data_IF_774404580251
#
_entry.id   IF_774404580251
#
_cell.length_a   1.000
_cell.length_b   1.000
_cell.length_c   1.000
_cell.angle_alpha   90.00
_cell.angle_beta   90.00
_cell.angle_gamma   90.00
#
_symmetry.space_group_name_H-M   'P 1'
#
loop_
_entity.id
_entity.type
_entity.pdbx_description
1 polymer ?
#
# COMPACT_ATOMS: atom_id res chain seq x y z
N UNK A 1 -5.35 -6.52 -19.91
CA UNK A 1 -4.63 -6.00 -18.87
C UNK A 1 -5.01 -5.76 -17.86
N UNK A 2 -5.58 -5.10 -17.74
CA UNK A 2 -6.39 -4.90 -16.01
C UNK A 2 -6.10 -6.21 -15.11
N UNK A 3 -6.88 -7.14 -15.87
CA UNK A 3 -7.34 -8.67 -14.91
C UNK A 3 -5.80 -9.32 -14.22
N UNK A 4 -4.62 -9.23 -15.27
CA UNK A 4 -3.57 -9.93 -15.12
C UNK A 4 -3.05 -8.85 -14.09
N UNK A 5 -3.08 -7.71 -13.86
CA UNK A 5 -2.18 -6.74 -12.65
C UNK A 5 -3.00 -7.17 -11.45
N UNK A 6 -4.29 -7.49 -11.29
CA UNK A 6 -4.66 -7.58 -10.02
C UNK A 6 -4.64 -8.65 -9.01
N UNK A 7 -3.87 -9.62 -10.09
CA UNK A 7 -3.82 -11.20 -10.10
C UNK A 7 -2.42 -11.17 -9.26
N UNK A 8 -1.89 -10.26 -9.61
CA UNK A 8 0.10 -9.94 -9.25
C UNK A 8 -0.22 -9.37 -8.08
N UNK A 9 -1.03 -8.08 -7.73
CA UNK A 9 -0.83 -7.57 -6.42
C UNK A 9 -1.44 -8.37 -5.74
N UNK A 10 -2.45 -9.12 -5.92
CA UNK A 10 -2.96 -10.57 -4.93
C UNK A 10 -1.87 -11.59 -4.62
N UNK A 11 -0.81 -12.18 -5.02
CA UNK A 11 0.36 -12.56 -4.88
C UNK A 11 1.64 -11.57 -3.83
N UNK A 12 1.49 -10.80 -4.38
CA UNK A 12 2.49 -9.74 -4.17
C UNK A 12 2.01 -9.59 -2.37
N UNK A 13 0.66 -9.14 -2.20
CA UNK A 13 0.14 -9.23 -0.87
C UNK A 13 0.80 -10.14 0.06
N UNK A 14 0.00 -11.69 -0.60
CA UNK A 14 -0.17 -12.78 -0.06
C UNK A 14 1.42 -12.91 0.65
N UNK A 15 2.29 -12.89 -0.24
CA UNK A 15 3.76 -12.83 0.33
C UNK A 15 3.78 -11.69 1.11
N UNK A 16 3.64 -11.11 1.23
CA UNK A 16 4.21 -9.80 2.28
C UNK A 16 3.68 -9.98 3.49
N UNK A 17 2.04 -10.53 3.31
CA UNK A 17 1.89 -10.98 4.70
C UNK A 17 2.26 -12.09 5.51
N UNK A 18 2.80 -12.84 4.87
CA UNK A 18 3.16 -14.21 5.11
C UNK A 18 4.48 -14.11 5.79
N UNK A 19 5.27 -13.40 4.73
CA UNK A 19 7.00 -12.95 5.46
C UNK A 19 6.45 -12.08 6.91
N UNK A 20 5.62 -11.20 7.31
CA UNK A 20 5.12 -10.21 8.07
C UNK A 20 4.84 -11.45 9.55
N UNK A 21 4.17 -12.30 8.79
CA UNK A 21 3.29 -13.02 10.15
C UNK A 21 4.79 -14.49 10.10
N UNK A 22 5.61 -14.70 9.36
CA UNK A 22 6.92 -15.18 9.56
C UNK A 22 7.84 -14.74 10.19
N UNK A 23 8.15 -13.40 10.11
CA UNK A 23 9.15 -12.73 10.72
C UNK A 23 8.39 -12.35 12.75
N UNK A 24 6.99 -12.36 12.34
CA UNK A 24 6.60 -11.87 13.75
C UNK A 24 6.81 -12.94 14.72
N UNK A 25 6.54 -14.34 14.48
CA UNK A 25 6.66 -15.88 14.96
C UNK A 25 8.09 -16.04 15.21
N UNK A 26 8.94 -15.99 14.18
CA UNK A 26 10.76 -15.99 14.65
C UNK A 26 10.94 -15.31 15.66
N UNK A 27 10.70 -13.66 15.89
CA UNK A 27 10.89 -13.00 16.67
C UNK A 27 10.34 -13.58 18.34
N UNK A 28 9.25 -14.02 17.86
CA UNK A 28 8.75 -14.34 19.22
C UNK A 28 9.11 -15.52 19.83
N UNK A 29 9.53 -16.63 19.00
CA UNK A 29 10.28 -17.92 19.43
C UNK A 29 11.80 -17.22 20.19
N UNK A 30 12.31 -16.12 19.39
CA UNK A 30 13.58 -15.40 19.73
C UNK A 30 13.41 -15.52 21.49
N UNK A 31 12.13 -14.77 21.52
CA UNK A 31 11.99 -14.20 23.21
C UNK A 31 12.13 -12.96 22.96
N UNK A 32 12.22 -11.75 21.56
CA UNK A 32 12.54 -10.53 21.45
C UNK A 32 11.52 -9.85 22.05
N UNK A 33 11.52 -8.57 22.92
CA UNK A 33 10.36 -8.00 23.24
C UNK A 33 9.63 -6.78 21.93
N UNK A 34 8.48 -7.47 21.45
CA UNK A 34 7.88 -7.22 20.27
C UNK A 34 8.12 -5.71 20.26
N UNK A 35 8.65 -4.63 19.86
CA UNK A 35 8.17 -3.20 19.31
C UNK A 35 7.75 -2.90 18.47
N UNK A 36 6.32 -2.37 18.45
CA UNK A 36 5.65 -1.94 17.31
C UNK A 36 6.05 -1.03 16.66
N UNK A 37 6.42 -0.14 17.63
CA UNK A 37 7.18 1.68 16.84
C UNK A 37 8.20 1.45 15.32
N UNK A 38 9.01 0.08 16.74
CA UNK A 38 10.45 -0.12 15.61
C UNK A 38 10.47 -0.63 14.61
N UNK A 39 9.36 -2.04 14.58
CA UNK A 39 8.17 -2.56 13.21
C UNK A 39 8.43 -1.80 12.47
N UNK A 40 7.02 -0.97 12.47
CA UNK A 40 6.92 0.09 11.71
C UNK A 40 7.67 1.05 10.68
N UNK A 41 8.90 1.55 11.86
CA UNK A 41 9.54 2.93 11.49
C UNK A 41 10.50 2.38 10.41
N UNK A 42 11.25 1.02 10.99
CA UNK A 42 12.59 0.16 10.18
C UNK A 42 11.69 0.20 8.60
N UNK A 43 10.72 -0.38 8.08
CA UNK A 43 10.37 -0.39 7.31
C UNK A 43 9.94 0.60 6.36
N UNK A 44 9.02 2.32 7.30
CA UNK A 44 8.83 3.01 6.65
C UNK A 44 10.22 4.00 6.27
N UNK A 45 11.30 4.17 6.74
CA UNK A 45 12.30 4.35 6.80
C UNK A 45 13.20 3.84 5.51
N UNK A 46 12.77 2.29 4.86
CA UNK A 46 13.13 2.15 3.78
C UNK A 46 12.83 2.89 2.37
N UNK A 47 11.39 2.61 2.54
CA UNK A 47 10.38 3.00 1.49
C UNK A 47 10.15 4.36 1.56
N UNK A 48 10.15 5.18 2.59
CA UNK A 48 9.99 6.46 2.27
C UNK A 48 11.25 7.44 1.60
N UNK A 49 12.51 6.94 1.68
CA UNK A 49 13.41 7.57 0.42
C UNK A 49 12.86 7.77 -1.02
N UNK A 50 13.14 6.11 -1.51
CA UNK A 50 12.84 5.77 -2.80
C UNK A 50 11.47 6.60 -2.72
N UNK A 51 10.00 6.67 -2.26
CA UNK A 51 9.11 7.21 -2.67
C UNK A 51 9.38 8.56 -2.91
N UNK A 52 9.49 9.55 -2.27
CA UNK A 52 10.36 10.94 -2.18
C UNK A 52 10.79 11.50 -3.12
N UNK A 53 12.35 10.51 -3.63
CA UNK A 53 13.23 10.84 -4.70
C UNK A 53 12.53 10.90 -5.70
N UNK A 54 11.55 9.40 -6.18
CA UNK A 54 10.58 9.69 -7.67
C UNK A 54 10.28 10.58 -7.58
N UNK A 55 9.20 10.72 -6.02
CA UNK A 55 8.31 12.46 -6.06
C UNK A 55 8.64 13.46 -7.07
N UNK A 56 10.09 13.36 -6.92
CA UNK A 56 10.83 14.94 -7.16
C UNK A 56 11.11 15.11 -8.32
N UNK A 57 11.44 13.66 -9.07
CA UNK A 57 11.76 13.15 -9.91
C UNK A 57 10.59 13.62 -10.95
N UNK A 58 9.44 12.97 -10.89
CA UNK A 58 8.71 13.81 -11.45
C UNK A 58 7.88 14.84 -11.19
N UNK A 59 8.14 15.62 -10.32
CA UNK A 59 7.73 17.09 -10.45
C UNK A 59 8.65 17.94 -11.19
N UNK A 60 9.78 17.49 -11.99
CA UNK A 60 11.21 17.78 -12.45
C UNK A 60 11.67 17.47 -13.27
N UNK A 61 12.51 16.59 -12.94
CA UNK A 61 13.10 16.04 -14.29
C UNK A 61 12.12 15.14 -15.56
N UNK A 62 11.28 14.31 -15.01
CA UNK A 62 10.50 13.85 -16.25
C UNK A 62 9.92 14.59 -17.63
N UNK A 63 9.65 15.85 -17.14
CA UNK A 63 8.76 17.04 -18.33
C UNK A 63 10.06 17.15 -19.12
N UNK A 64 11.36 17.06 -18.52
CA UNK A 64 13.14 17.32 -19.54
C UNK A 64 13.48 16.13 -19.89
N UNK A 65 12.94 15.08 -20.16
CA UNK A 65 13.59 14.07 -20.41
C UNK A 65 13.16 13.50 -21.86
N UNK A 66 12.25 14.05 -22.26
CA UNK A 66 11.97 13.73 -23.39
C UNK A 66 10.84 14.83 -24.48
N UNK A 67 11.24 15.30 -25.81
CA UNK A 67 10.66 16.04 -26.88
C UNK A 67 9.66 15.55 -27.66
N UNK A 68 8.40 15.25 -26.64
CA UNK A 68 7.37 14.89 -27.23
C UNK A 68 5.95 15.50 -26.80
N UNK A 69 5.44 15.82 -27.91
CA UNK A 69 3.41 16.56 -27.61
C UNK A 69 2.55 15.78 -26.78
N UNK A 70 2.68 14.54 -27.08
CA UNK A 70 2.10 13.17 -25.96
C UNK A 70 2.56 13.97 -24.70
N UNK A 71 3.99 13.69 -25.00
CA UNK A 71 4.98 13.36 -23.66
C UNK A 71 5.08 14.73 -22.72
N UNK A 72 5.04 15.74 -23.02
CA UNK A 72 4.60 17.26 -22.58
C UNK A 72 3.38 17.67 -21.68
N UNK A 73 2.17 17.29 -22.82
CA UNK A 73 0.43 16.93 -22.29
C UNK A 73 0.41 15.97 -20.90
N UNK A 74 0.81 14.70 -20.99
CA UNK A 74 1.14 13.92 -19.79
C UNK A 74 1.57 14.53 -18.54
N UNK A 75 3.00 14.71 -18.46
CA UNK A 75 3.91 14.73 -17.72
C UNK A 75 3.51 16.44 -17.21
N UNK A 76 2.77 17.25 -18.19
CA UNK A 76 2.59 19.00 -17.28
C UNK A 76 1.20 18.04 -16.52
N UNK A 77 0.35 17.40 -16.54
CA UNK A 77 -0.61 17.46 -15.40
C UNK A 77 -0.18 16.37 -14.26
N UNK A 78 0.69 15.67 -14.61
CA UNK A 78 1.45 15.05 -13.52
C UNK A 78 2.75 15.88 -12.21
N UNK A 79 3.08 16.61 -13.13
CA UNK A 79 3.72 17.70 -12.30
C UNK A 79 3.27 18.76 -11.68
N UNK A 80 2.05 19.12 -12.24
CA UNK A 80 1.37 20.11 -11.44
C UNK A 80 0.75 19.13 -9.94
N UNK A 81 -0.15 18.07 -10.22
CA UNK A 81 -0.49 16.64 -9.32
C UNK A 81 0.82 16.37 -8.31
N UNK A 82 1.93 16.61 -8.50
CA UNK A 82 2.89 16.49 -7.83
C UNK A 82 3.56 17.69 -7.20
N UNK A 83 3.58 18.37 -7.56
CA UNK A 83 3.58 20.09 -6.85
C UNK A 83 2.37 20.42 -5.57
N UNK A 84 1.51 19.95 -5.86
CA UNK A 84 0.16 20.08 -4.74
C UNK A 84 0.31 18.53 -4.13
N UNK A 85 0.22 17.64 -4.33
CA UNK A 85 0.01 16.29 -3.55
C UNK A 85 0.88 15.45 -3.66
N UNK A 86 2.01 15.90 -3.32
CA UNK A 86 3.21 15.01 -2.80
C UNK A 86 3.53 14.60 -1.39
N UNK A 87 2.86 14.85 -0.81
CA UNK A 87 2.45 14.70 0.51
C UNK A 87 1.77 13.73 0.80
N UNK A 88 0.56 13.99 -0.21
CA UNK A 88 0.18 12.08 0.32
C UNK A 88 0.02 10.89 -0.20
N UNK A 89 1.24 10.78 -1.00
CA UNK A 89 2.33 10.03 -1.29
C UNK A 89 2.88 9.32 -0.04
N UNK A 90 3.74 10.32 0.42
CA UNK A 90 4.68 10.32 1.89
C UNK A 90 3.80 9.91 3.04
N UNK A 91 2.99 10.22 2.89
CA UNK A 91 1.26 9.56 3.92
C UNK A 91 0.91 8.50 4.26
N UNK A 92 1.15 7.55 2.98
CA UNK A 92 0.45 6.19 2.44
C UNK A 92 -0.90 6.66 2.29
N UNK A 93 -1.29 7.35 1.71
CA UNK A 93 -3.03 7.64 1.62
C UNK A 93 -3.24 8.01 0.43
N UNK A 94 -2.44 7.95 -0.52
CA UNK A 94 -2.85 7.79 -2.58
C UNK A 94 -3.84 6.58 -2.69
N UNK A 95 -4.54 6.23 -1.98
CA UNK A 95 -5.66 4.85 -1.89
C UNK A 95 -7.01 5.73 -1.78
N UNK A 96 -6.93 6.53 -1.43
CA UNK A 96 -8.23 7.44 -0.89
C UNK A 96 -8.55 8.72 -1.91
N UNK A 97 -7.11 8.83 -2.78
CA UNK A 97 -7.67 9.70 -3.77
C UNK A 97 -7.76 9.62 -5.06
N UNK A 98 -8.61 10.46 -5.59
CA UNK A 98 -8.99 10.18 -6.98
C UNK A 98 -7.57 9.26 -8.12
N UNK A 99 -7.75 8.50 -8.65
CA UNK A 99 -6.32 8.01 -9.39
C UNK A 99 -6.09 9.12 -10.32
N UNK A 100 -6.38 10.48 -11.14
CA UNK A 100 -5.80 11.18 -11.36
C UNK A 100 -5.21 12.74 -11.03
N UNK A 101 -5.44 12.44 -9.61
CA UNK A 101 -5.28 13.91 -8.64
C UNK A 101 -3.50 13.65 -8.03
N UNK A 102 -3.55 11.83 -7.85
CA UNK A 102 -2.25 11.35 -6.76
C UNK A 102 -0.91 12.33 -8.08
N UNK A 103 0.28 12.16 -7.52
CA UNK A 103 1.18 12.71 -8.36
C UNK A 103 1.50 10.96 -9.51
N UNK A 104 1.71 9.94 -8.24
CA UNK A 104 1.84 8.86 -8.90
C UNK A 104 0.30 7.88 -8.89
N UNK A 105 -0.35 7.49 -9.88
CA UNK A 105 -0.91 6.35 -10.11
C UNK A 105 -1.36 5.59 -9.45
N UNK A 106 0.25 4.63 -9.44
CA UNK A 106 0.59 3.23 -9.08
C UNK A 106 0.45 3.23 -7.60
N UNK A 107 0.84 4.68 -7.15
CA UNK A 107 1.32 4.43 -5.45
C UNK A 107 0.44 3.98 -4.52
N UNK A 108 -0.56 3.74 -5.21
CA UNK A 108 -2.27 3.12 -3.92
C UNK A 108 -1.88 2.10 -3.76
N UNK A 109 -0.80 1.12 -4.38
CA UNK A 109 -0.82 -0.39 -3.85
C UNK A 109 -0.07 -0.25 -2.74
N UNK A 110 1.36 0.34 -3.35
CA UNK A 110 2.05 0.42 -1.82
C UNK A 110 1.45 1.47 -1.11
N UNK A 111 0.86 2.00 -0.99
CA UNK A 111 -0.51 2.25 0.28
C UNK A 111 -1.08 1.64 1.12
N UNK A 112 -1.57 0.73 0.33
CA UNK A 112 -2.00 -0.53 0.92
C UNK A 112 -1.09 -1.61 1.47
N UNK A 113 -0.34 -1.57 0.70
CA UNK A 113 1.13 -2.63 1.50
C UNK A 113 1.10 -2.28 2.74
N UNK A 114 1.75 -0.94 3.12
CA UNK A 114 2.00 -0.11 3.82
C UNK A 114 0.75 -0.21 4.90
N UNK A 115 -0.34 -0.13 4.94
CA UNK A 115 -1.69 -0.24 5.50
C UNK A 115 -1.48 -1.90 6.22
N UNK A 116 -1.89 -2.74 5.30
CA UNK A 116 -1.70 -3.99 5.52
C UNK A 116 -0.92 -4.32 6.79
N UNK A 117 0.87 -4.13 6.38
CA UNK A 117 1.95 -4.03 7.28
C UNK A 117 1.94 -3.33 8.66
N UNK A 118 1.05 -2.34 9.01
CA UNK A 118 1.25 -1.97 10.00
C UNK A 118 0.04 -2.72 11.04
N UNK A 119 -1.64 -2.90 10.62
CA UNK A 119 -2.13 -3.66 10.65
C UNK A 119 -1.87 -5.09 11.34
N UNK A 120 -1.06 -5.78 10.47
CA UNK A 120 -0.60 -7.36 10.65
C UNK A 120 -0.03 -8.10 11.82
N UNK A 121 0.93 -7.08 12.72
CA UNK A 121 1.12 -7.52 14.18
C UNK A 121 0.40 -7.41 15.03
N UNK A 122 -0.95 -6.27 14.46
CA UNK A 122 -2.18 -5.80 15.86
C UNK A 122 -2.44 -7.10 15.48
N UNK A 123 -3.25 -7.96 14.33
CA UNK A 123 -3.88 -9.03 14.04
C UNK A 123 -3.09 -10.33 14.62
N UNK A 124 -2.09 -10.44 14.41
CA UNK A 124 -1.18 -11.61 15.21
C UNK A 124 -1.30 -11.73 16.51
N UNK A 125 -1.33 -10.56 16.98
CA UNK A 125 -1.09 -10.42 18.84
C UNK A 125 -2.50 -10.72 18.86
N UNK A 126 -3.55 -10.25 18.67
CA UNK A 126 -4.76 -10.63 19.26
C UNK A 126 -4.79 -12.38 18.63
N UNK A 127 -4.49 -12.58 17.90
CA UNK A 127 -4.69 -14.34 17.77
C UNK A 127 -3.92 -14.85 18.49
N UNK A 128 -2.27 -14.23 19.00
CA UNK A 128 -1.81 -14.96 19.73
C UNK A 128 -2.47 -14.98 21.20
N UNK A 129 -2.63 -13.87 21.56
CA UNK A 129 -3.57 -13.67 22.72
C UNK A 129 -4.84 -14.07 23.30
N UNK A 130 -5.79 -14.49 21.95
CA UNK A 130 -7.01 -14.97 21.93
C UNK A 130 -7.33 -15.40 20.79
N UNK A 131 -7.01 -16.67 20.38
CA UNK A 131 -7.62 -17.19 19.33
C UNK A 131 -8.83 -17.18 18.64
N UNK A 132 -10.02 -17.75 19.17
CA UNK A 132 -10.81 -17.55 19.18
C UNK A 132 -11.27 -15.72 18.16
N UNK A 133 -10.76 -14.75 19.11
CA UNK A 133 -11.51 -13.61 18.90
C UNK A 133 -10.59 -13.00 17.73
N UNK A 134 -9.50 -13.79 17.51
CA UNK A 134 -8.56 -13.33 15.93
C UNK A 134 -8.93 -13.90 15.34
N UNK A 135 -9.97 -15.18 14.89
CA UNK A 135 -10.35 -15.55 13.60
C UNK A 135 -11.89 -15.08 13.62
N UNK A 136 -12.36 -14.62 14.94
CA UNK A 136 -13.96 -13.79 14.66
C UNK A 136 -13.71 -12.52 13.37
N UNK A 137 -12.27 -11.79 13.83
CA UNK A 137 -11.91 -10.25 13.40
C UNK A 137 -11.78 -10.65 12.09
N UNK A 138 -10.53 -12.19 11.72
CA UNK A 138 -10.56 -12.18 10.53
C UNK A 138 -11.71 -12.93 9.59
N UNK A 139 -12.96 -13.12 9.92
CA UNK A 139 -13.97 -13.67 9.31
C UNK A 139 -14.48 -12.72 9.07
N UNK A 140 -14.85 -11.59 9.54
CA UNK A 140 -15.61 -10.40 9.46
C UNK A 140 -15.24 -9.68 8.50
N UNK A 141 -13.31 -9.38 8.11
CA UNK A 141 -13.01 -8.97 7.17
C UNK A 141 -13.08 -9.53 5.86
N UNK A 142 -12.75 -10.48 6.01
CA UNK A 142 -13.36 -11.68 4.74
C UNK A 142 -14.76 -11.51 4.40
N UNK A 143 -15.95 -11.56 5.36
CA UNK A 143 -16.99 -11.17 4.66
C UNK A 143 -17.46 -9.68 4.28
N UNK A 144 -16.97 -8.71 5.33
CA UNK A 144 -17.09 -7.08 4.31
C UNK A 144 -16.44 -7.72 2.95
N UNK A 145 -15.26 -7.76 2.94
CA UNK A 145 -14.61 -7.76 1.27
C UNK A 145 -15.54 -8.35 0.78
N UNK A 146 -16.32 -9.75 0.63
CA UNK A 146 -17.08 -10.19 -0.30
C UNK A 146 -18.28 -9.35 -0.36
N UNK A 147 -18.77 -8.36 0.48
CA UNK A 147 -20.37 -8.29 0.25
C UNK A 147 -19.80 -6.70 -0.23
N UNK A 148 -19.09 -6.72 -0.33
CA UNK A 148 -18.55 -5.28 -1.03
C UNK A 148 -18.20 -5.38 -2.61
N UNK A 149 -17.55 -6.57 -2.73
CA UNK A 149 -17.22 -7.18 -4.10
C UNK A 149 -18.85 -7.05 -4.82
N UNK A 150 -19.68 -8.01 -4.26
CA UNK A 150 -21.05 -8.58 -4.77
C UNK A 150 -21.83 -7.45 -4.71
N UNK A 151 -21.83 -6.09 -4.19
CA UNK A 151 -22.33 -4.98 -4.21
C UNK A 151 -22.16 -4.18 -5.47
N UNK A 152 -19.89 -4.10 -5.45
CA UNK A 152 -19.97 -3.54 -6.45
C UNK A 152 -20.45 -4.51 -7.77
N UNK A 153 -20.27 -5.62 -8.11
CA UNK A 153 -20.53 -6.29 -9.33
C UNK A 153 -21.99 -6.53 -9.35
N UNK A 154 -23.26 -6.52 -8.63
CA UNK A 154 -24.39 -5.96 -8.68
C UNK A 154 -24.76 -4.54 -9.20
N UNK A 155 -23.77 -3.97 -8.89
CA UNK A 155 -24.29 -2.73 -9.57
C UNK A 155 -23.61 -2.25 -10.60
N UNK A 156 -22.77 -2.90 -11.30
CA UNK A 156 -21.70 -2.70 -12.50
C UNK A 156 -22.50 -3.78 -13.73
N UNK A 157 -23.30 -4.76 -13.47
CA UNK A 157 -23.80 -5.66 -14.47
C UNK A 157 -25.32 -5.27 -14.62
#
# INVERSE_FOLDING_TARGET
>A
PSQSIDKVLGIFFLLSGTLAAYNFLRDRHEGKKFNYLHFCGHRYRRLTPPVLLVSILYATLLIRVADGPIWKRMFSMYQENCQENWWINLLYISNYMVPYSTCMPWTWYVAVDFQLHVLSPLLLLVIYKKRALGFFLAGIVLLASNSYAMTYFSWNG
#
